data_IF_045471473472
#
_entry.id   IF_045471473472
#
_cell.length_a   1.000
_cell.length_b   1.000
_cell.length_c   1.000
_cell.angle_alpha   90.00
_cell.angle_beta   90.00
_cell.angle_gamma   90.00
#
_symmetry.space_group_name_H-M   'P 1'
#
loop_
_entity.id
_entity.type
_entity.pdbx_description
1 polymer ?
#
# COMPACT_ATOMS: atom_id res chain seq x y z
N UNK A 1 -88.10 -12.72 9.33
CA UNK A 1 -87.49 -12.00 8.24
C UNK A 1 -88.22 -10.60 8.46
N UNK A 2 -87.87 -9.12 9.08
CA UNK A 2 -86.55 -8.99 9.92
C UNK A 2 -87.40 -8.31 11.12
N UNK A 3 -86.97 -9.27 12.59
CA UNK A 3 -87.51 -8.33 13.89
C UNK A 3 -86.05 -7.77 14.31
N UNK A 4 -85.22 -8.16 13.17
CA UNK A 4 -83.85 -7.05 13.59
C UNK A 4 -84.13 -5.68 13.12
N UNK A 5 -84.66 -5.38 11.82
CA UNK A 5 -84.82 -3.95 11.63
C UNK A 5 -86.04 -3.43 12.36
N UNK A 6 -87.49 -3.54 12.96
CA UNK A 6 -87.98 -2.77 14.02
C UNK A 6 -86.84 -2.33 15.16
N UNK A 7 -85.78 -3.33 15.50
CA UNK A 7 -84.74 -2.90 16.73
C UNK A 7 -84.09 -1.59 16.48
N UNK A 8 -83.92 -1.16 15.08
CA UNK A 8 -82.98 0.05 14.55
C UNK A 8 -84.00 1.06 14.66
N UNK A 9 -85.10 0.95 14.79
CA UNK A 9 -86.45 1.82 14.29
C UNK A 9 -86.58 2.29 15.76
N UNK A 10 -86.72 1.96 17.08
CA UNK A 10 -86.91 2.39 18.60
C UNK A 10 -85.38 3.10 18.91
N UNK A 11 -84.23 2.85 18.70
CA UNK A 11 -83.18 3.57 18.50
C UNK A 11 -81.97 4.22 17.63
N UNK A 12 -83.07 5.56 17.69
CA UNK A 12 -81.89 6.75 16.35
C UNK A 12 -80.23 6.54 16.60
N UNK A 13 -79.52 6.11 17.73
CA UNK A 13 -78.71 6.01 17.62
C UNK A 13 -77.85 5.30 17.32
N UNK A 14 -78.42 3.85 16.85
CA UNK A 14 -77.50 2.98 15.89
C UNK A 14 -77.29 2.90 14.86
N UNK A 15 -78.06 3.85 14.05
CA UNK A 15 -77.58 4.16 12.61
C UNK A 15 -76.92 5.08 12.33
N UNK A 16 -76.82 6.20 13.52
CA UNK A 16 -75.65 7.15 13.49
C UNK A 16 -74.18 6.45 14.01
N UNK A 17 -74.07 5.69 14.67
CA UNK A 17 -73.16 4.54 15.14
C UNK A 17 -72.37 4.07 14.01
N UNK A 18 -73.51 3.13 13.65
CA UNK A 18 -73.47 2.21 11.79
C UNK A 18 -72.39 3.64 10.53
N UNK A 19 -73.12 4.55 10.71
CA UNK A 19 -72.56 5.91 9.60
C UNK A 19 -71.25 6.48 10.37
N UNK A 20 -70.81 6.22 11.36
CA UNK A 20 -69.78 6.76 11.57
C UNK A 20 -68.67 6.18 11.83
N UNK A 21 -68.93 4.45 12.00
CA UNK A 21 -67.95 3.28 11.86
C UNK A 21 -67.75 3.65 10.55
N UNK A 22 -68.64 3.39 9.56
CA UNK A 22 -68.36 3.19 8.31
C UNK A 22 -67.08 4.69 7.71
N UNK A 23 -67.54 5.76 7.92
CA UNK A 23 -66.28 6.59 7.77
C UNK A 23 -65.02 6.71 8.56
N UNK A 24 -64.97 5.69 9.83
CA UNK A 24 -63.81 5.97 10.22
C UNK A 24 -63.01 4.47 9.05
N UNK A 25 -63.83 3.41 8.97
CA UNK A 25 -63.07 2.19 8.08
C UNK A 25 -63.00 2.80 6.83
N UNK A 26 -63.29 3.96 6.21
CA UNK A 26 -63.11 4.71 4.81
C UNK A 26 -61.83 5.54 5.48
N UNK A 27 -61.38 6.10 6.01
CA UNK A 27 -60.54 6.60 6.55
C UNK A 27 -59.16 5.73 7.00
N UNK A 28 -60.00 4.87 7.51
CA UNK A 28 -58.31 3.47 7.57
C UNK A 28 -58.18 3.42 6.36
N UNK A 29 -58.74 3.14 5.71
CA UNK A 29 -58.50 2.33 4.12
C UNK A 29 -57.59 3.49 3.18
N UNK A 30 -58.24 5.02 3.64
CA UNK A 30 -56.83 5.51 2.57
C UNK A 30 -55.96 5.90 3.39
N UNK A 31 -55.64 6.16 4.77
CA UNK A 31 -54.47 5.73 5.16
C UNK A 31 -53.44 4.52 4.87
N UNK A 32 -54.18 3.62 4.92
CA UNK A 32 -53.44 2.02 4.13
C UNK A 32 -52.83 2.33 3.09
N UNK A 33 -53.65 2.73 1.96
CA UNK A 33 -53.25 3.02 0.78
C UNK A 33 -52.35 4.27 0.77
N UNK A 34 -51.98 5.44 1.79
CA UNK A 34 -51.01 6.33 1.23
C UNK A 34 -49.66 5.64 1.97
N UNK A 35 -49.82 4.90 3.34
CA UNK A 35 -48.71 4.29 3.58
C UNK A 35 -48.36 3.43 2.91
N UNK A 36 -49.02 2.30 2.16
CA UNK A 36 -48.31 1.16 1.22
C UNK A 36 -47.71 2.04 -0.25
N UNK A 37 -48.54 3.24 -0.52
CA UNK A 37 -48.02 3.85 -1.63
C UNK A 37 -46.41 4.17 -1.17
N UNK A 38 -46.18 5.58 -0.38
CA UNK A 38 -45.09 5.50 0.43
C UNK A 38 -44.24 4.60 0.53
N UNK A 39 -44.40 3.20 0.95
CA UNK A 39 -43.74 2.70 1.03
C UNK A 39 -42.94 1.53 -0.03
N UNK A 40 -44.16 1.49 -1.28
CA UNK A 40 -43.86 1.28 -2.44
C UNK A 40 -42.83 2.26 -3.32
N UNK A 41 -42.84 3.30 -3.30
CA UNK A 41 -41.92 4.63 -3.50
C UNK A 41 -40.79 4.20 -2.82
N UNK A 42 -39.96 4.15 -1.56
CA UNK A 42 -39.12 4.17 -0.57
C UNK A 42 -38.61 2.55 -1.41
N UNK A 43 -39.31 1.42 -1.64
CA UNK A 43 -38.73 0.56 -1.72
C UNK A 43 -37.88 0.23 -3.27
N UNK A 44 -39.03 1.44 -4.50
CA UNK A 44 -38.47 0.82 -5.61
C UNK A 44 -37.46 2.13 -5.77
N UNK A 45 -37.25 3.08 -5.02
CA UNK A 45 -36.00 3.90 -4.94
C UNK A 45 -34.63 3.21 -4.02
N UNK A 46 -34.68 2.53 -3.27
CA UNK A 46 -34.19 1.52 -3.04
C UNK A 46 -33.38 0.32 -3.77
N UNK A 47 -34.16 -0.22 -4.22
CA UNK A 47 -34.24 -1.39 -5.59
C UNK A 47 -33.12 -0.64 -6.72
N UNK A 48 -33.64 0.69 -7.02
CA UNK A 48 -33.13 1.38 -8.19
C UNK A 48 -31.31 1.79 -7.77
N UNK A 49 -31.55 2.36 -6.89
CA UNK A 49 -29.85 2.53 -5.84
C UNK A 49 -29.12 0.74 -6.01
N UNK A 50 -29.84 -0.26 -5.34
CA UNK A 50 -29.08 -1.33 -5.87
C UNK A 50 -29.41 -2.06 -6.71
N UNK A 51 -29.46 -1.72 -7.87
CA UNK A 51 -30.28 -2.10 -9.14
C UNK A 51 -29.00 -2.55 -10.10
N UNK A 52 -27.98 -2.80 -10.09
CA UNK A 52 -26.58 -3.33 -10.46
C UNK A 52 -26.24 -3.71 -10.49
N UNK A 53 -25.79 -4.10 -9.23
CA UNK A 53 -24.90 -5.49 -8.40
C UNK A 53 -25.36 -6.66 -8.16
N UNK A 54 -26.98 -6.93 -8.42
CA UNK A 54 -27.88 -7.84 -7.64
C UNK A 54 -27.43 -8.59 -6.61
N UNK A 55 -27.19 -7.82 -5.97
CA UNK A 55 -26.70 -8.17 -4.61
C UNK A 55 -27.98 -8.26 -3.06
N UNK A 56 -28.23 -9.07 -2.63
CA UNK A 56 -29.48 -9.75 -2.23
C UNK A 56 -29.52 -9.21 -0.73
N UNK A 57 -28.50 -8.81 -0.07
CA UNK A 57 -28.43 -8.78 1.64
C UNK A 57 -26.81 -7.63 1.79
N UNK A 58 -27.41 -7.32 2.89
CA UNK A 58 -26.25 -6.27 3.46
C UNK A 58 -24.90 -7.53 3.69
N UNK A 59 -25.24 -8.50 4.28
CA UNK A 59 -23.60 -9.08 4.47
C UNK A 59 -22.83 -9.47 3.01
N UNK A 60 -23.53 -9.55 1.88
CA UNK A 60 -22.96 -9.93 0.71
C UNK A 60 -21.78 -8.62 0.28
N UNK A 61 -22.23 -7.30 0.79
CA UNK A 61 -21.19 -6.11 0.43
C UNK A 61 -20.11 -5.96 1.61
N UNK A 62 -20.67 -6.77 2.87
CA UNK A 62 -19.65 -6.75 3.92
C UNK A 62 -18.98 -7.85 3.63
N UNK A 63 -19.24 -9.02 2.93
CA UNK A 63 -18.16 -10.24 2.42
C UNK A 63 -17.33 -9.39 1.22
N UNK A 64 -17.93 -8.51 0.35
CA UNK A 64 -17.53 -8.29 -0.98
C UNK A 64 -16.43 -7.08 -0.40
N UNK A 65 -16.21 -6.17 0.75
CA UNK A 65 -15.37 -5.43 1.17
C UNK A 65 -13.96 -5.82 2.43
N UNK A 66 -14.72 -7.20 3.08
CA UNK A 66 -13.59 -7.81 3.58
C UNK A 66 -12.83 -8.71 2.82
N UNK A 67 -12.88 -9.08 1.71
CA UNK A 67 -12.29 -9.68 0.40
C UNK A 67 -11.37 -8.31 0.04
N UNK A 68 -11.45 -7.35 -0.67
CA UNK A 68 -11.06 -6.32 -1.08
C UNK A 68 -10.06 -6.08 -0.19
N UNK A 69 -10.79 -6.06 1.14
CA UNK A 69 -9.03 -5.32 1.89
C UNK A 69 -8.37 -6.65 2.29
N UNK A 70 -8.78 -7.53 2.36
CA UNK A 70 -7.67 -9.01 2.47
C UNK A 70 -6.69 -8.70 1.35
N UNK A 71 -7.19 -8.56 0.06
CA UNK A 71 -6.84 -8.33 -1.27
C UNK A 71 -5.33 -7.18 -1.31
N UNK A 72 -6.10 -6.04 -0.45
CA UNK A 72 -4.80 -4.48 -0.28
C UNK A 72 -4.16 -4.97 0.75
N UNK A 73 -4.26 -5.62 1.78
CA UNK A 73 -3.26 -6.32 2.83
C UNK A 73 -1.95 -7.06 2.28
N UNK A 74 -2.62 -7.91 1.17
CA UNK A 74 -1.39 -8.99 0.66
C UNK A 74 -0.76 -7.99 -0.36
N UNK A 75 -1.48 -7.35 -1.14
CA UNK A 75 -0.40 -5.77 -1.74
C UNK A 75 0.73 -5.31 -1.43
N UNK A 76 0.41 -4.63 0.12
CA UNK A 76 0.81 -3.99 1.23
C UNK A 76 1.94 -5.13 1.63
N UNK A 77 1.71 -6.16 1.90
CA UNK A 77 2.84 -7.23 2.06
C UNK A 77 3.59 -6.85 1.38
N UNK A 78 3.15 -7.14 -0.08
CA UNK A 78 4.00 -7.40 -1.46
C UNK A 78 5.23 -6.00 -1.38
N UNK A 79 4.42 -4.79 -1.30
CA UNK A 79 5.34 -4.31 -1.20
C UNK A 79 6.26 -3.98 0.10
N UNK A 80 5.94 -4.13 0.72
CA UNK A 80 6.42 -3.53 2.18
C UNK A 80 7.81 -4.94 1.55
N UNK A 81 8.00 -6.58 1.29
CA UNK A 81 8.82 -7.00 0.90
C UNK A 81 10.21 -6.36 -0.41
N UNK A 82 9.05 -5.85 -1.21
CA UNK A 82 10.13 -5.60 -2.36
C UNK A 82 10.71 -3.90 -1.99
N UNK A 83 10.38 -2.92 -1.11
CA UNK A 83 10.73 -2.10 -0.62
C UNK A 83 12.04 -2.72 0.52
N UNK A 84 12.21 -3.17 1.05
CA UNK A 84 13.19 -4.58 1.93
C UNK A 84 14.06 -4.55 1.02
N UNK A 85 13.53 -5.02 -0.47
CA UNK A 85 14.93 -5.65 -1.51
C UNK A 85 15.79 -4.60 -2.20
N UNK A 86 14.88 -3.77 -2.58
CA UNK A 86 15.51 -2.03 -2.93
C UNK A 86 16.39 -1.84 -1.59
N UNK A 87 16.11 -1.64 -0.31
CA UNK A 87 16.68 -1.48 0.76
C UNK A 87 17.99 -1.80 0.66
N UNK A 88 17.88 -3.32 0.20
CA UNK A 88 19.56 -4.68 0.67
C UNK A 88 20.18 -4.16 -0.34
N UNK A 89 19.48 -3.67 -1.88
CA UNK A 89 20.35 -3.24 -3.08
C UNK A 89 20.88 -1.91 -3.15
N UNK A 90 20.48 -0.93 -2.93
CA UNK A 90 20.41 0.10 -2.63
C UNK A 90 21.82 0.24 -1.79
N UNK A 91 22.20 -0.21 -0.49
CA UNK A 91 23.23 -0.60 0.79
C UNK A 91 23.83 -1.05 -0.16
N UNK A 92 23.89 -2.29 -1.16
CA UNK A 92 25.34 -2.93 -1.88
C UNK A 92 25.66 -2.07 -3.16
N UNK A 93 24.61 -1.20 -3.77
CA UNK A 93 24.89 -0.43 -5.01
C UNK A 93 25.97 1.26 -4.68
N UNK A 94 25.27 1.62 -2.70
CA UNK A 94 26.27 2.65 -2.71
C UNK A 94 27.34 2.63 -2.16
N UNK A 95 28.71 2.23 -3.33
CA UNK A 95 29.98 2.03 -3.39
C UNK A 95 30.04 3.75 -3.15
N UNK A 96 30.76 3.57 -1.89
CA UNK A 96 31.86 5.00 -1.53
C UNK A 96 32.86 4.35 -2.55
N UNK A 97 33.32 6.00 -3.18
CA UNK A 97 34.48 5.80 -4.25
C UNK A 97 35.56 6.77 -3.23
N UNK A 98 36.82 6.09 -2.74
CA UNK A 98 38.15 6.96 -2.44
C UNK A 98 39.47 6.57 -3.86
N UNK A 99 39.48 8.20 -3.93
CA UNK A 99 40.99 7.75 -4.92
C UNK A 99 42.14 8.56 -4.69
N UNK A 100 43.56 7.99 -4.57
CA UNK A 100 44.83 8.29 -3.68
C UNK A 100 45.82 8.29 -5.08
N UNK A 101 46.32 9.09 -5.27
CA UNK A 101 47.17 9.53 -6.40
C UNK A 101 48.53 9.61 -5.85
N UNK A 102 49.62 8.50 -5.99
CA UNK A 102 51.12 8.72 -5.42
C UNK A 102 52.00 8.67 -6.90
N UNK A 103 53.02 8.76 -6.39
CA UNK A 103 54.38 8.45 -7.02
C UNK A 103 54.95 7.19 -6.33
N UNK A 104 54.86 6.15 -7.05
CA UNK A 104 54.98 4.55 -7.10
C UNK A 104 56.73 4.39 -7.10
N UNK A 105 57.47 5.25 -7.45
CA UNK A 105 58.71 5.03 -8.09
C UNK A 105 59.91 6.31 -7.86
N UNK A 106 60.11 6.46 -6.74
CA UNK A 106 61.19 8.03 -6.77
C UNK A 106 61.68 8.65 -7.48
N UNK A 107 61.59 8.19 -8.52
CA UNK A 107 62.73 8.45 -9.58
C UNK A 107 62.53 9.36 -11.08
N UNK A 108 61.31 9.49 -11.20
CA UNK A 108 60.25 10.03 -12.61
C UNK A 108 59.40 11.05 -12.28
N UNK A 109 58.88 11.94 -12.65
CA UNK A 109 57.82 13.07 -11.57
C UNK A 109 56.49 12.93 -12.54
N UNK A 110 55.67 13.11 -11.86
CA UNK A 110 54.17 13.52 -11.66
C UNK A 110 53.48 12.02 -11.16
N UNK A 111 52.71 12.37 -10.14
CA UNK A 111 51.34 11.11 -9.51
C UNK A 111 50.87 10.38 -10.00
N UNK A 112 51.26 9.06 -11.62
CA UNK A 112 50.67 8.70 -11.97
C UNK A 112 49.82 7.43 -11.36
N UNK A 113 50.47 6.55 -10.60
CA UNK A 113 50.26 5.65 -9.88
C UNK A 113 49.30 6.13 -9.21
N UNK A 114 48.10 5.01 -8.90
CA UNK A 114 46.98 5.76 -8.18
C UNK A 114 46.38 3.93 -7.40
N UNK A 115 45.70 4.28 -6.35
CA UNK A 115 45.00 3.03 -5.53
C UNK A 115 43.47 3.70 -5.65
N UNK A 116 42.35 2.98 -6.09
CA UNK A 116 40.90 3.34 -5.97
C UNK A 116 40.63 2.52 -5.33
N UNK A 117 39.56 2.62 -4.48
CA UNK A 117 38.84 1.93 -3.20
C UNK A 117 37.62 1.85 -3.51
N UNK A 118 36.86 1.23 -3.51
CA UNK A 118 35.52 0.95 -4.18
C UNK A 118 34.60 -0.11 -2.92
N UNK A 119 33.61 0.80 -2.06
CA UNK A 119 33.49 0.08 -0.19
C UNK A 119 31.70 0.57 -0.33
N UNK A 120 30.77 -0.64 -0.10
CA UNK A 120 29.86 -0.40 0.25
C UNK A 120 30.07 -0.37 1.84
N UNK A 121 28.62 0.17 2.17
CA UNK A 121 28.51 1.00 3.73
C UNK A 121 28.72 -0.32 4.79
N UNK A 122 28.98 -1.73 4.54
CA UNK A 122 29.74 -2.58 5.10
C UNK A 122 30.94 -2.58 4.95
N UNK A 123 31.44 -1.85 4.85
CA UNK A 123 33.22 -1.55 4.53
C UNK A 123 33.60 -2.71 3.58
N UNK A 124 33.09 -3.65 2.38
CA UNK A 124 33.36 -4.11 1.85
C UNK A 124 33.13 -3.75 0.01
N UNK A 125 33.93 -4.59 -0.85
CA UNK A 125 34.44 -4.19 -1.74
C UNK A 125 35.90 -4.75 -2.33
N UNK A 126 36.78 -3.75 -3.26
CA UNK A 126 37.34 -4.01 -4.19
C UNK A 126 37.80 -2.75 -3.93
N UNK A 127 39.67 -3.03 -3.81
CA UNK A 127 40.81 -1.95 -4.44
C UNK A 127 41.59 -1.96 -5.51
N UNK A 128 41.74 -1.02 -5.92
CA UNK A 128 42.37 -1.47 -7.81
C UNK A 128 43.34 -0.24 -7.56
N UNK A 129 44.51 -0.85 -7.73
CA UNK A 129 45.91 -0.56 -7.79
C UNK A 129 46.76 -0.37 -9.00
N UNK A 130 46.83 0.99 -9.60
CA UNK A 130 47.62 1.04 -10.88
C UNK A 130 49.08 1.61 -10.48
N UNK A 131 49.93 0.72 -10.95
CA UNK A 131 51.62 1.09 -10.42
C UNK A 131 52.32 1.14 -12.26
N UNK A 132 52.06 2.79 -12.44
CA UNK A 132 52.58 3.04 -13.59
C UNK A 132 54.48 3.37 -13.45
N UNK A 133 54.68 2.11 -14.06
CA UNK A 133 56.65 2.29 -14.27
C UNK A 133 56.87 3.10 -15.72
N UNK A 134 58.12 2.98 -16.12
CA UNK A 134 58.77 3.57 -17.31
C UNK A 134 58.28 3.39 -19.04
N UNK A 135 58.16 2.17 -19.01
CA UNK A 135 57.23 1.06 -20.03
C UNK A 135 56.27 0.36 -19.99
N UNK A 136 55.77 0.11 -18.94
CA UNK A 136 54.25 -0.62 -18.31
C UNK A 136 53.36 -0.46 -17.49
N UNK A 137 52.52 -0.19 -17.01
CA UNK A 137 51.45 -0.22 -15.84
C UNK A 137 51.26 -1.34 -15.76
N UNK A 138 50.97 -1.94 -14.33
CA UNK A 138 50.62 -3.20 -13.88
C UNK A 138 49.39 -2.65 -12.86
N UNK A 139 48.19 -3.55 -12.95
CA UNK A 139 47.18 -3.05 -12.48
C UNK A 139 46.77 -4.68 -11.62
N UNK A 140 46.41 -4.32 -9.97
CA UNK A 140 46.22 -5.19 -9.13
C UNK A 140 44.70 -4.85 -8.91
N UNK A 141 44.09 -5.77 -8.18
CA UNK A 141 43.07 -5.71 -7.80
C UNK A 141 42.49 -6.55 -6.28
N UNK A 142 42.28 -6.05 -5.36
CA UNK A 142 42.22 -6.87 -3.99
C UNK A 142 41.03 -6.78 -3.15
N UNK A 143 40.61 -7.48 -3.07
CA UNK A 143 38.94 -7.94 -2.18
C UNK A 143 39.08 -7.34 -0.62
N UNK A 144 37.77 -6.56 -0.65
CA UNK A 144 37.58 -5.92 0.68
C UNK A 144 36.49 -7.01 1.46
N UNK A 145 36.51 -7.12 2.43
CA UNK A 145 35.52 -7.65 3.73
C UNK A 145 35.66 -7.29 4.72
N UNK A 146 34.66 -6.47 5.10
CA UNK A 146 35.00 -5.92 6.22
C UNK A 146 35.77 -4.70 6.67
N UNK A 147 36.45 -4.24 5.41
CA UNK A 147 37.40 -3.31 5.66
C UNK A 147 39.16 -3.79 6.06
N UNK A 148 38.86 -5.02 5.49
CA UNK A 148 39.87 -6.33 5.70
C UNK A 148 39.92 -6.99 4.42
N UNK A 149 41.58 -7.63 4.20
CA UNK A 149 41.38 -8.13 2.47
C UNK A 149 42.57 -9.43 2.81
N UNK A 150 42.39 -10.60 2.34
CA UNK A 150 42.90 -11.65 2.24
C UNK A 150 44.40 -11.48 1.58
N UNK A 151 44.68 -10.45 1.22
CA UNK A 151 46.06 -9.78 0.70
C UNK A 151 46.42 -8.34 1.08
N UNK A 152 47.74 -8.80 1.59
CA UNK A 152 48.73 -7.70 2.44
C UNK A 152 48.56 -6.38 1.63
N UNK A 153 47.47 -4.99 2.32
CA UNK A 153 46.96 -3.79 1.81
C UNK A 153 48.51 -3.33 2.14
N UNK A 154 48.85 -2.45 0.76
CA UNK A 154 50.18 -1.33 0.76
C UNK A 154 49.23 0.02 2.01
N UNK A 155 50.29 0.92 2.24
CA UNK A 155 49.63 2.11 2.72
C UNK A 155 48.72 2.99 1.90
N UNK A 156 49.27 2.88 0.47
CA UNK A 156 48.39 3.76 -0.40
C UNK A 156 46.91 3.52 -0.38
N UNK A 157 46.70 1.97 -0.66
CA UNK A 157 45.43 1.20 -0.62
C UNK A 157 44.84 1.55 0.43
N UNK A 158 45.51 1.26 1.65
CA UNK A 158 44.59 2.11 3.02
C UNK A 158 44.44 3.48 2.96
N UNK A 159 44.90 3.99 2.49
CA UNK A 159 44.32 5.15 2.11
C UNK A 159 43.27 6.09 1.11
N UNK A 160 43.51 5.05 0.38
CA UNK A 160 42.37 5.20 -0.82
C UNK A 160 41.20 4.82 0.00
N UNK A 161 41.28 3.40 0.91
CA UNK A 161 40.14 3.13 1.88
C UNK A 161 39.26 4.06 2.60
N UNK A 162 40.63 4.60 3.38
CA UNK A 162 40.26 5.85 4.31
C UNK A 162 39.15 7.25 3.64
N UNK A 163 40.29 7.20 1.99
CA UNK A 163 39.25 8.42 1.86
C UNK A 163 37.80 7.85 1.63
N UNK A 164 37.70 6.80 1.23
CA UNK A 164 36.01 6.24 0.49
C UNK A 164 35.21 6.04 1.77
N UNK A 165 35.81 5.86 2.70
CA UNK A 165 35.09 5.98 4.11
C UNK A 165 34.89 7.38 4.63
N UNK A 166 35.39 8.49 4.25
CA UNK A 166 35.51 9.22 4.69
C UNK A 166 34.15 10.30 3.69
N UNK A 167 34.03 9.99 2.43
CA UNK A 167 33.10 10.49 2.07
C UNK A 167 31.76 10.20 2.22
N UNK A 168 30.76 11.25 2.57
CA UNK A 168 29.50 11.36 2.74
C UNK A 168 28.58 11.05 1.74
#
# INVERSE_FOLDING_TARGET
MNEWMDAWMEAPYYGVAIGLLAVVVVLLFIWIAVVGRRLSKLRRQYVQVMGQTGVTSLEDVIVGLRLSLDEQQDMLQGYGRQLAEFGHLLKDTKGKIGVFRYNAFSNQGSDMSFSVAIVNEDSSGVVLTGLHGRDETYMYAKPLQQGSSAYALTEEEQKAISLALQRE
#
